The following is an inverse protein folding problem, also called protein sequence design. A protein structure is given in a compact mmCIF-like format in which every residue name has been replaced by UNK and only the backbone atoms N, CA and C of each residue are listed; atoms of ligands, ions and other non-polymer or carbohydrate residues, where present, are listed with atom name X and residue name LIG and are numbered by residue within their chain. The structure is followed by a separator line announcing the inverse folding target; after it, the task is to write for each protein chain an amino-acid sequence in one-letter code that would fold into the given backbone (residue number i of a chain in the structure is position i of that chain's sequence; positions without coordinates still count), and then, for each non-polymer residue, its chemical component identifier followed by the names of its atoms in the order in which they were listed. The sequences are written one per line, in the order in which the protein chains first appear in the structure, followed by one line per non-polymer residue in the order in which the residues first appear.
data_IF_311929866678
#
_entry.id   IF_311929866678
#
_cell.length_a   1.000
_cell.length_b   1.000
_cell.length_c   1.000
_cell.angle_alpha   90.00
_cell.angle_beta   90.00
_cell.angle_gamma   90.00
#
_symmetry.space_group_name_H-M   'P 1'
#
loop_
_entity.id
_entity.type
_entity.pdbx_description
1 polymer ?
#
# COMPACT_ATOMS: atom_id res chain seq x y z
N UNK A 1 2.84 -9.77 18.49
CA UNK A 1 1.29 -11.02 18.44
C UNK A 1 0.39 -9.67 17.55
N UNK A 2 -0.16 -10.73 16.81
CA UNK A 2 -1.35 -9.84 15.67
C UNK A 2 -2.67 -9.83 16.56
N UNK A 3 -3.18 -8.78 16.53
CA UNK A 3 -4.54 -9.12 17.03
C UNK A 3 -5.40 -9.46 16.32
N UNK A 4 -6.12 -10.51 17.05
CA UNK A 4 -7.52 -11.69 16.91
C UNK A 4 -8.81 -10.99 17.48
N UNK A 5 -9.54 -11.07 16.59
CA UNK A 5 -11.48 -10.30 16.81
C UNK A 5 -11.97 -11.69 16.25
N UNK A 6 -13.21 -11.91 16.71
CA UNK A 6 -14.24 -12.51 16.20
C UNK A 6 -15.08 -11.56 15.42
N UNK A 7 -16.06 -11.88 14.10
CA UNK A 7 -17.10 -11.23 13.86
C UNK A 7 -18.10 -11.45 14.17
N UNK A 8 -19.01 -10.01 15.04
CA UNK A 8 -20.03 -10.03 15.66
C UNK A 8 -21.23 -10.00 14.86
N UNK A 9 -21.41 -9.28 13.82
CA UNK A 9 -22.05 -8.71 13.43
C UNK A 9 -21.60 -7.51 11.77
N UNK A 10 -22.56 -8.12 10.94
CA UNK A 10 -22.02 -7.33 9.56
C UNK A 10 -22.94 -6.22 9.53
N UNK A 11 -22.42 -4.93 9.18
CA UNK A 11 -22.71 -3.67 9.27
C UNK A 11 -23.11 -3.28 8.06
N UNK A 12 -22.63 -3.13 7.20
CA UNK A 12 -22.57 -2.73 5.64
C UNK A 12 -21.69 -2.92 4.43
N UNK A 13 -21.74 -2.83 3.25
CA UNK A 13 -20.97 -3.20 2.13
C UNK A 13 -20.48 -2.21 2.34
N UNK A 14 -19.24 -1.77 1.70
CA UNK A 14 -17.87 -0.37 1.53
C UNK A 14 -18.76 -0.04 -0.11
N UNK A 15 -19.13 -0.89 -1.26
CA UNK A 15 -19.44 -0.32 -2.17
C UNK A 15 -18.12 -0.01 -3.37
N UNK A 16 -16.99 -0.09 -2.50
CA UNK A 16 -15.97 0.55 -3.45
C UNK A 16 -14.68 -0.69 -3.48
N UNK A 17 -14.01 -0.88 -4.33
CA UNK A 17 -13.03 -1.89 -4.19
C UNK A 17 -13.35 -2.87 -4.67
N UNK A 18 -12.42 -3.80 -6.06
CA UNK A 18 -12.65 -5.16 -6.43
C UNK A 18 -12.91 -5.98 -5.45
N UNK A 19 -12.32 -6.62 -4.26
CA UNK A 19 -12.81 -7.65 -3.79
C UNK A 19 -13.92 -7.25 -2.84
N UNK A 20 -14.77 -6.15 -2.89
CA UNK A 20 -16.10 -5.85 -2.27
C UNK A 20 -15.91 -6.20 -0.61
N UNK A 21 -15.29 -5.00 -0.11
CA UNK A 21 -14.73 -4.91 1.28
C UNK A 21 -16.20 -4.55 1.98
N UNK A 22 -16.44 -5.53 3.38
CA UNK A 22 -17.84 -5.52 3.68
C UNK A 22 -17.16 -4.28 5.06
N UNK A 23 -18.06 -4.09 5.70
CA UNK A 23 -17.80 -3.21 7.92
C UNK A 23 -18.40 -4.39 8.09
N UNK A 24 -17.32 -4.53 9.31
CA UNK A 24 -18.33 -5.62 10.52
C UNK A 24 -18.17 -4.80 11.61
N UNK A 25 -18.58 -5.85 12.77
CA UNK A 25 -18.42 -5.50 13.78
C UNK A 25 -17.52 -6.47 14.79
N UNK A 26 -16.68 -5.81 15.07
CA UNK A 26 -15.95 -7.06 16.07
C UNK A 26 -16.33 -7.31 17.39
N UNK A 27 -16.06 -8.45 18.22
CA UNK A 27 -16.26 -8.53 19.42
C UNK A 27 -15.80 -7.53 20.46
N UNK A 28 -14.81 -6.91 20.27
CA UNK A 28 -14.43 -5.96 20.85
C UNK A 28 -15.07 -4.46 20.48
N UNK A 29 -16.47 -4.65 20.25
CA UNK A 29 -17.14 -3.77 19.64
C UNK A 29 -16.44 -2.29 18.80
N UNK A 30 -15.50 -2.56 18.06
CA UNK A 30 -15.12 -1.74 17.13
C UNK A 30 -14.83 -2.20 15.53
N UNK A 31 -15.32 -0.97 14.67
CA UNK A 31 -15.52 -1.77 13.79
C UNK A 31 -14.35 -2.12 12.48
N UNK A 32 -14.61 -2.73 11.89
CA UNK A 32 -13.78 -3.25 10.38
C UNK A 32 -13.87 -3.66 9.16
N UNK A 33 -13.21 -2.94 8.57
CA UNK A 33 -13.38 -3.58 7.22
C UNK A 33 -12.49 -4.70 6.90
N UNK A 34 -13.58 -5.89 6.13
CA UNK A 34 -13.13 -7.10 6.19
C UNK A 34 -13.04 -7.23 4.52
N UNK A 35 -11.52 -7.79 4.57
CA UNK A 35 -11.58 -8.14 3.13
C UNK A 35 -11.76 -9.81 2.51
N UNK A 36 -12.07 -9.53 1.42
CA UNK A 36 -12.03 -10.56 0.74
C UNK A 36 -10.97 -11.19 -0.60
N UNK A 37 -10.71 -12.49 -0.32
CA UNK A 37 -10.24 -13.08 -1.77
C UNK A 37 -10.73 -13.32 -2.90
N UNK A 38 -11.84 -13.88 -3.13
CA UNK A 38 -12.58 -14.32 -3.99
C UNK A 38 -12.99 -13.14 -4.76
N UNK A 39 -12.84 -12.60 -6.53
CA UNK A 39 -13.06 -11.45 -6.97
C UNK A 39 -13.90 -11.97 -8.32
N UNK A 40 -15.07 -11.37 -8.63
CA UNK A 40 -15.56 -11.55 -9.93
C UNK A 40 -14.76 -10.76 -10.93
N UNK A 41 -14.86 -11.38 -11.82
CA UNK A 41 -14.15 -11.15 -13.25
C UNK A 41 -14.70 -11.47 -14.55
N UNK A 42 -14.25 -10.65 -15.95
CA UNK A 42 -15.07 -11.19 -17.22
C UNK A 42 -15.06 -12.40 -17.30
N UNK A 43 -14.38 -13.10 -16.98
CA UNK A 43 -13.87 -14.64 -17.41
C UNK A 43 -14.69 -15.87 -16.13
N UNK A 44 -14.71 -15.00 -14.84
CA UNK A 44 -15.25 -16.16 -13.99
C UNK A 44 -14.46 -15.20 -13.15
N UNK A 45 -14.26 -16.63 -11.94
CA UNK A 45 -14.10 -16.01 -10.41
C UNK A 45 -12.18 -16.41 -10.56
N UNK A 46 -11.63 -15.21 -10.23
CA UNK A 46 -10.13 -15.25 -9.56
C UNK A 46 -9.67 -15.34 -8.17
N UNK A 47 -9.25 -16.52 -7.36
CA UNK A 47 -8.75 -16.06 -6.81
C UNK A 47 -7.50 -15.11 -5.89
N UNK A 48 -7.28 -14.24 -5.45
CA UNK A 48 -6.53 -13.51 -5.09
C UNK A 48 -5.79 -14.16 -3.99
N UNK A 49 -4.88 -15.54 -3.92
CA UNK A 49 -4.62 -16.45 -2.93
C UNK A 49 -3.45 -15.43 -2.23
N UNK A 50 -2.91 -14.61 -2.72
CA UNK A 50 -1.86 -13.52 -1.80
C UNK A 50 -2.25 -12.68 -1.19
N UNK A 51 -3.68 -11.93 -1.77
CA UNK A 51 -4.20 -10.35 -1.15
C UNK A 51 -3.81 -10.31 0.42
N UNK A 52 -4.60 -11.53 1.39
CA UNK A 52 -4.23 -11.47 2.88
C UNK A 52 -2.66 -11.46 3.46
N UNK A 53 -1.34 -12.51 2.37
CA UNK A 53 -0.32 -12.34 3.13
C UNK A 53 0.25 -10.86 2.84
N UNK A 54 -0.57 -10.43 1.38
CA UNK A 54 0.28 -9.39 1.29
C UNK A 54 -0.29 -7.87 2.12
N UNK A 55 -1.39 -7.96 2.47
CA UNK A 55 -2.21 -6.68 3.15
C UNK A 55 -1.34 -7.12 4.66
N UNK A 56 -1.43 -7.90 5.28
CA UNK A 56 -0.72 -8.44 6.84
C UNK A 56 0.88 -8.02 6.69
N UNK A 57 1.80 -8.25 6.00
CA UNK A 57 2.94 -8.12 5.93
C UNK A 57 3.19 -6.73 5.60
N UNK A 58 2.45 -5.67 4.65
CA UNK A 58 2.57 -4.78 4.01
C UNK A 58 1.83 -3.59 5.60
N UNK A 59 0.93 -4.25 6.03
CA UNK A 59 0.58 -3.24 7.50
C UNK A 59 1.57 -3.35 8.30
N UNK A 60 2.37 -4.21 8.54
CA UNK A 60 3.71 -4.84 9.61
C UNK A 60 4.90 -3.96 9.27
N UNK A 61 5.28 -4.17 7.82
CA UNK A 61 6.15 -3.06 7.33
C UNK A 61 5.81 -1.54 7.87
N UNK A 62 4.69 -1.04 7.49
CA UNK A 62 3.99 0.62 7.47
C UNK A 62 4.15 1.11 8.61
N UNK A 63 3.56 -0.18 9.57
CA UNK A 63 3.75 0.11 11.15
C UNK A 63 5.18 0.28 11.76
N UNK A 64 5.97 -0.97 10.90
CA UNK A 64 7.79 -0.44 11.22
C UNK A 64 8.09 0.67 10.84
N UNK A 65 7.82 1.41 9.92
CA UNK A 65 7.78 2.83 9.36
C UNK A 65 7.54 4.15 9.61
N UNK A 66 6.19 3.51 10.14
CA UNK A 66 5.81 4.78 11.28
C UNK A 66 4.61 5.11 9.98
N UNK A 67 3.99 4.55 9.25
CA UNK A 67 3.30 4.55 8.01
C UNK A 67 2.70 5.03 8.17
N UNK A 68 1.33 6.02 7.82
CA UNK A 68 -0.04 5.86 8.61
C UNK A 68 -0.88 4.74 7.64
N UNK A 69 -1.11 3.77 8.62
CA UNK A 69 -2.20 2.87 8.04
C UNK A 69 -3.03 2.61 9.43
N UNK A 70 -4.74 1.98 8.71
CA UNK A 70 -5.61 1.97 9.36
C UNK A 70 -4.76 0.97 10.84
N UNK A 71 -5.01 0.63 11.91
CA UNK A 71 -4.84 -0.50 12.78
C UNK A 71 -5.66 -1.99 12.03
N UNK A 72 -4.99 -3.26 12.11
CA UNK A 72 -5.11 -4.79 11.43
C UNK A 72 -5.76 -5.32 12.30
N UNK A 73 -6.55 -6.58 12.00
CA UNK A 73 -6.67 -7.53 12.59
C UNK A 73 -6.69 -8.71 11.54
N UNK A 74 -6.62 -9.77 12.25
CA UNK A 74 -7.07 -11.35 11.93
C UNK A 74 -8.53 -11.33 12.21
N UNK A 75 -9.48 -11.52 11.20
CA UNK A 75 -10.57 -11.75 11.74
C UNK A 75 -11.11 -12.77 11.76
N UNK A 76 -11.62 -13.45 12.73
CA UNK A 76 -12.45 -14.95 12.10
C UNK A 76 -14.07 -15.16 12.28
N UNK A 77 -14.65 -15.36 11.17
CA UNK A 77 -16.00 -15.00 10.80
C UNK A 77 -16.73 -16.90 10.24
N UNK A 78 -17.59 -16.74 11.14
CA UNK A 78 -18.71 -17.88 11.87
C UNK A 78 -19.18 -17.92 11.04
N UNK A 79 -19.64 -19.22 10.32
CA UNK A 79 -21.10 -19.57 9.27
C UNK A 79 -22.25 -19.20 9.84
N UNK A 80 -22.57 -19.28 11.18
CA UNK A 80 -23.65 -18.71 12.03
C UNK A 80 -24.26 -17.34 11.41
N UNK A 81 -23.07 -16.56 11.00
CA UNK A 81 -23.02 -15.01 10.61
C UNK A 81 -23.27 -14.91 9.18
N UNK A 82 -22.76 -16.09 8.78
CA UNK A 82 -23.08 -16.02 7.02
C UNK A 82 -24.63 -16.58 6.71
N UNK A 83 -24.95 -17.62 7.29
CA UNK A 83 -26.42 -18.08 7.74
C UNK A 83 -27.59 -17.13 7.60
N UNK A 84 -27.29 -16.40 9.06
CA UNK A 84 -28.01 -15.04 9.51
C UNK A 84 -27.55 -14.12 8.60
N UNK A 85 -26.85 -13.82 7.27
CA UNK A 85 -27.44 -13.04 6.50
C UNK A 85 -26.76 -13.66 4.88
N UNK A 86 -27.48 -14.53 4.16
CA UNK A 86 -27.49 -15.15 3.36
C UNK A 86 -26.83 -13.92 1.80
N UNK A 87 -26.97 -12.59 1.99
CA UNK A 87 -26.25 -11.67 1.01
C UNK A 87 -24.86 -11.92 1.09
N UNK A 88 -24.23 -11.68 2.61
CA UNK A 88 -22.71 -11.77 2.68
C UNK A 88 -22.47 -13.53 1.85
N UNK A 89 -22.75 -14.31 1.78
CA UNK A 89 -22.90 -15.57 1.19
C UNK A 89 -22.64 -15.92 -0.48
N UNK A 90 -23.72 -15.38 -0.71
CA UNK A 90 -24.75 -15.16 -2.28
C UNK A 90 -23.78 -14.05 -3.00
N UNK A 91 -23.76 -12.80 -2.26
CA UNK A 91 -23.24 -11.81 -2.94
C UNK A 91 -21.76 -11.21 -3.01
N UNK A 92 -21.52 -11.46 -1.85
CA UNK A 92 -20.04 -10.85 -1.22
C UNK A 92 -19.35 -12.20 -1.17
N UNK A 93 -19.61 -13.31 -1.13
CA UNK A 93 -19.30 -14.56 -1.27
C UNK A 93 -17.75 -14.45 0.06
N UNK A 94 -18.13 -14.37 0.90
CA UNK A 94 -17.42 -14.49 2.06
C UNK A 94 -17.66 -16.14 2.56
N UNK A 95 -16.55 -16.86 3.13
CA UNK A 95 -16.90 -17.97 3.45
C UNK A 95 -16.40 -18.24 4.75
N UNK A 96 -16.76 -19.19 5.67
CA UNK A 96 -16.13 -19.11 6.84
C UNK A 96 -14.66 -19.32 7.26
N UNK A 97 -13.93 -18.41 8.22
CA UNK A 97 -12.32 -19.21 7.89
C UNK A 97 -11.81 -17.90 8.60
N UNK A 98 -11.14 -17.35 8.55
CA UNK A 98 -9.84 -16.18 8.87
C UNK A 98 -9.28 -15.16 7.77
N UNK A 99 -9.64 -14.02 8.15
CA UNK A 99 -9.89 -12.86 7.09
C UNK A 99 -9.09 -11.78 7.49
N UNK A 100 -8.22 -11.34 6.59
CA UNK A 100 -7.92 -10.00 6.86
C UNK A 100 -8.72 -8.66 6.92
N UNK A 101 -8.49 -8.14 8.32
CA UNK A 101 -9.34 -7.04 8.45
C UNK A 101 -8.79 -5.88 9.23
N UNK A 102 -9.08 -4.31 7.88
CA UNK A 102 -8.29 -3.34 8.58
C UNK A 102 -9.46 -2.33 9.47
N UNK A 103 -9.32 -2.13 10.54
CA UNK A 103 -10.02 -1.08 11.53
C UNK A 103 -10.27 -0.01 10.73
N UNK A 104 -11.95 -0.25 10.63
CA UNK A 104 -12.73 1.17 9.86
C UNK A 104 -12.22 2.56 10.45
N UNK A 105 -11.82 3.45 9.35
CA UNK A 105 -10.71 5.30 9.72
C UNK A 105 -12.64 5.94 9.88
N UNK A 106 -12.82 6.48 11.03
CA UNK A 106 -14.15 6.94 11.21
C UNK A 106 -13.73 8.62 10.29
N UNK A 107 -15.35 9.45 10.00
CA UNK A 107 -15.13 10.55 9.68
C UNK A 107 -14.27 10.88 8.33
N UNK A 108 -13.92 10.08 7.25
CA UNK A 108 -13.32 10.03 6.07
C UNK A 108 -13.81 10.77 5.30
N UNK A 109 -13.36 11.71 4.30
CA UNK A 109 -13.59 12.70 3.06
C UNK A 109 -14.04 11.88 2.01
N UNK A 110 -15.08 11.20 1.49
CA UNK A 110 -15.41 10.79 0.69
C UNK A 110 -15.61 11.85 -0.50
N UNK A 111 -16.04 13.25 -0.28
CA UNK A 111 -17.00 14.02 -0.64
C UNK A 111 -16.20 14.63 -2.33
N UNK A 112 -15.26 14.25 -2.63
CA UNK A 112 -14.39 14.50 -3.49
C UNK A 112 -14.94 13.46 -4.80
N UNK A 113 -15.04 12.15 -4.29
CA UNK A 113 -15.15 11.53 -5.30
C UNK A 113 -16.35 11.62 -6.67
N UNK A 114 -17.45 12.04 -5.98
CA UNK A 114 -18.65 12.14 -6.83
C UNK A 114 -18.57 13.39 -7.62
N UNK A 115 -18.46 14.56 -7.33
CA UNK A 115 -17.98 15.38 -7.79
C UNK A 115 -16.90 15.42 -9.15
N UNK A 116 -15.92 14.26 -8.52
CA UNK A 116 -14.40 13.89 -9.48
C UNK A 116 -14.87 12.80 -10.44
N UNK A 117 -15.48 12.46 -10.02
CA UNK A 117 -15.63 11.30 -11.48
C UNK A 117 -16.73 11.95 -12.61
N UNK A 118 -17.91 12.09 -11.94
CA UNK A 118 -18.57 13.70 -13.00
C UNK A 118 -17.63 14.68 -13.61
N UNK A 119 -16.67 15.26 -13.23
CA UNK A 119 -15.93 16.14 -13.83
C UNK A 119 -14.66 15.66 -14.62
N UNK A 120 -14.50 14.00 -14.04
CA UNK A 120 -13.08 13.54 -14.95
C UNK A 120 -13.74 12.75 -16.43
N UNK A 121 -15.34 12.12 -16.35
CA UNK A 121 -16.06 12.60 -17.31
C UNK A 121 -16.60 13.00 -18.34
N UNK A 122 -15.95 14.35 -17.85
CA UNK A 122 -16.72 16.05 -18.52
C UNK A 122 -14.74 16.02 -19.40
N UNK A 123 -13.63 15.70 -19.10
CA UNK A 123 -12.72 15.85 -19.54
C UNK A 123 -12.20 17.37 -19.68
N UNK A 124 -12.45 17.73 -17.85
CA UNK A 124 -11.71 19.34 -17.87
C UNK A 124 -10.43 19.16 -17.13
N UNK A 125 -9.47 20.07 -17.28
CA UNK A 125 -8.43 19.99 -16.86
C UNK A 125 -8.22 20.67 -15.59
N UNK A 126 -9.35 21.56 -14.58
CA UNK A 126 -9.61 21.94 -13.44
C UNK A 126 -8.93 21.00 -12.26
N UNK A 127 -8.56 19.86 -12.70
CA UNK A 127 -8.30 18.76 -11.73
C UNK A 127 -7.00 18.47 -11.11
N UNK A 128 -6.43 18.98 -11.33
CA UNK A 128 -4.82 18.85 -10.54
C UNK A 128 -5.31 20.10 -9.25
N UNK A 129 -5.54 21.11 -9.38
CA UNK A 129 -5.79 22.23 -8.66
C UNK A 129 -6.70 21.65 -7.38
N UNK A 130 -7.53 20.76 -7.93
CA UNK A 130 -8.54 20.20 -6.58
C UNK A 130 -8.05 19.54 -5.63
N UNK A 131 -7.11 18.91 -6.40
CA UNK A 131 -6.27 17.51 -5.42
C UNK A 131 -4.98 18.22 -4.94
N UNK A 132 -4.49 19.17 -4.82
CA UNK A 132 -3.67 20.26 -4.34
C UNK A 132 -4.11 21.09 -3.24
N UNK A 133 -5.29 21.43 -3.26
CA UNK A 133 -6.44 21.94 -2.66
C UNK A 133 -6.51 20.94 -1.09
N UNK A 134 -6.87 19.48 -1.93
CA UNK A 134 -7.55 18.94 -0.77
C UNK A 134 -6.91 18.47 0.35
N UNK A 135 -5.38 18.07 -0.55
CA UNK A 135 -4.49 17.77 0.12
C UNK A 135 -3.16 18.82 1.10
N UNK A 136 -3.70 20.04 0.87
CA UNK A 136 -3.05 21.12 1.24
C UNK A 136 -3.55 21.08 3.11
N UNK A 137 -4.48 21.04 3.66
CA UNK A 137 -4.53 20.87 4.68
C UNK A 137 -4.80 19.89 5.79
N UNK A 138 -4.00 18.62 5.02
CA UNK A 138 -3.50 17.38 6.37
C UNK A 138 -2.13 17.97 6.92
N UNK A 139 -2.13 17.69 8.04
CA UNK A 139 -1.25 17.40 9.08
C UNK A 139 -0.10 17.16 9.06
N UNK A 140 0.02 15.60 8.42
CA UNK A 140 0.48 14.94 8.41
C UNK A 140 1.52 14.80 7.10
N UNK A 141 1.98 15.85 6.72
CA UNK A 141 2.75 16.28 5.12
C UNK A 141 4.35 15.63 5.20
N UNK A 142 4.86 14.94 5.80
CA UNK A 142 6.07 14.43 6.68
C UNK A 142 5.95 13.07 6.04
N UNK A 143 4.90 12.53 6.80
CA UNK A 143 4.50 10.88 5.85
C UNK A 143 4.18 10.50 5.18
N UNK A 144 4.50 12.12 3.98
CA UNK A 144 3.96 11.22 2.47
C UNK A 144 6.06 10.44 2.14
N UNK A 145 6.93 11.20 2.37
CA UNK A 145 7.92 10.64 2.07
C UNK A 145 7.64 8.91 2.24
N UNK A 146 7.32 9.04 3.58
CA UNK A 146 7.53 7.31 4.29
C UNK A 146 6.62 7.01 2.94
N UNK A 147 5.73 7.65 2.80
CA UNK A 147 4.71 6.57 2.35
C UNK A 147 5.00 6.11 0.89
N UNK A 148 5.61 7.07 0.38
CA UNK A 148 6.18 6.59 -1.11
C UNK A 148 7.72 6.13 -0.52
N UNK A 149 8.22 6.18 0.24
CA UNK A 149 9.45 5.18 0.04
C UNK A 149 8.96 3.87 0.89
N UNK A 150 7.74 3.70 1.49
CA UNK A 150 7.11 2.17 1.97
C UNK A 150 6.87 1.49 0.57
N UNK A 151 5.99 2.40 -0.72
CA UNK A 151 5.81 1.64 -2.30
C UNK A 151 6.65 1.30 -2.81
N UNK A 152 7.80 1.79 -2.81
CA UNK A 152 9.40 1.40 -3.49
C UNK A 152 9.38 0.15 -2.78
N UNK A 153 9.35 -0.21 -1.02
CA UNK A 153 10.12 -1.20 -0.65
C UNK A 153 9.03 -2.45 -0.88
N UNK A 154 8.05 -2.01 -0.66
CA UNK A 154 6.98 -3.44 -1.36
C UNK A 154 6.09 -3.96 -2.64
N UNK A 155 6.87 -2.93 -4.00
CA UNK A 155 6.64 -2.79 -4.94
C UNK A 155 4.99 -2.05 -5.29
N UNK A 156 4.52 -1.50 -4.40
CA UNK A 156 2.90 -1.32 -4.63
C UNK A 156 2.91 -0.15 -6.13
N UNK A 157 2.47 -0.96 -6.94
CA UNK A 157 2.29 0.15 -8.32
C UNK A 157 1.15 0.48 -8.96
N UNK A 158 0.52 0.32 -7.48
CA UNK A 158 -1.44 0.71 -7.46
C UNK A 158 -1.87 1.77 -7.09
N UNK A 159 -1.13 2.80 -5.77
CA UNK A 159 -0.82 3.49 -4.88
C UNK A 159 -1.63 4.86 -5.97
N UNK A 160 -0.77 5.23 -7.11
CA UNK A 160 -0.67 6.62 -7.44
C UNK A 160 -2.16 6.39 -8.60
N UNK A 161 -2.32 5.27 -9.36
CA UNK A 161 -3.32 5.45 -10.31
C UNK A 161 -4.58 5.48 -9.48
N UNK A 162 -4.89 4.96 -8.35
CA UNK A 162 -6.26 4.56 -7.58
C UNK A 162 -6.31 5.51 -6.69
N UNK A 163 -7.17 6.56 -6.78
CA UNK A 163 -7.67 7.71 -5.74
C UNK A 163 -8.59 7.20 -5.00
N UNK A 164 -8.35 6.06 -4.64
CA UNK A 164 -9.22 5.46 -3.32
C UNK A 164 -7.65 4.72 -2.15
N UNK A 165 -6.89 4.57 -2.36
CA UNK A 165 -5.47 4.48 -1.74
C UNK A 165 -5.15 4.60 -0.89
N UNK A 166 -5.38 5.87 -1.30
CA UNK A 166 -5.10 7.18 -0.28
C UNK A 166 -6.38 7.59 0.69
N UNK A 167 -6.17 7.72 1.46
CA UNK A 167 -7.72 8.01 2.40
C UNK A 167 -7.37 9.46 3.12
N UNK A 168 -8.21 10.36 2.97
CA UNK A 168 -8.32 11.89 4.35
C UNK A 168 -9.11 11.52 5.03
N UNK A 169 -8.99 11.34 6.89
CA UNK A 169 -10.36 12.01 7.29
C UNK A 169 -9.79 13.09 8.56
N UNK A 170 -10.87 12.98 9.41
CA UNK A 170 -10.63 14.29 10.24
C UNK A 170 -10.54 13.62 11.47
N UNK A 171 -9.62 13.72 11.78
CA UNK A 171 -9.26 13.45 13.13
C UNK A 171 -9.14 14.59 14.53
N UNK A 172 -8.91 14.36 15.51
CA UNK A 172 -9.14 15.24 16.92
C UNK A 172 -7.86 16.36 16.68
N UNK A 173 -6.46 15.75 16.12
CA UNK A 173 -5.07 16.71 15.41
C UNK A 173 -5.45 17.19 14.59
N UNK A 174 -6.45 17.08 13.31
CA UNK A 174 -6.91 17.36 12.45
C UNK A 174 -7.07 16.95 11.30
N UNK A 175 -7.14 17.12 10.02
CA UNK A 175 -6.99 16.16 8.86
C UNK A 175 -5.76 15.32 8.63
N UNK A 176 -5.86 14.39 8.54
CA UNK A 176 -4.71 13.47 8.23
C UNK A 176 -4.83 12.00 7.04
N UNK A 177 -3.84 12.05 6.63
CA UNK A 177 -3.70 11.00 5.49
C UNK A 177 -3.30 9.60 5.90
N UNK A 178 -3.94 8.90 5.63
CA UNK A 178 -3.66 7.53 5.36
C UNK A 178 -3.22 6.64 4.28
N UNK A 179 -2.68 5.35 4.23
CA UNK A 179 -2.56 4.60 3.27
C UNK A 179 -2.85 3.50 3.22
N UNK A 180 -4.35 2.51 2.44
CA UNK A 180 -4.80 1.79 2.27
C UNK A 180 -4.54 1.12 1.32
N UNK A 181 -5.09 -0.40 1.43
CA UNK A 181 -5.37 -1.40 0.32
C UNK A 181 -3.87 -1.53 -0.42
N UNK A 182 -3.23 -2.79 0.19
CA UNK A 182 -2.12 -3.10 0.00
C UNK A 182 -2.30 -4.81 -0.42
N UNK A 183 -3.34 -5.17 -1.01
CA UNK A 183 -3.73 -5.94 -1.45
C UNK A 183 -2.72 -6.86 -2.74
N UNK A 184 -2.44 -5.82 -3.40
CA UNK A 184 -1.89 -5.76 -4.53
C UNK A 184 -0.09 -5.59 -4.93
N UNK A 185 0.44 -5.41 -3.73
CA UNK A 185 1.63 -5.18 -3.45
C UNK A 185 2.31 -6.42 -3.86
N UNK A 186 3.85 -6.61 -4.17
CA UNK A 186 4.61 -7.24 -4.20
C UNK A 186 4.52 -8.25 -5.71
N UNK A 187 4.33 -7.42 -6.51
CA UNK A 187 3.77 -7.75 -7.74
C UNK A 187 2.50 -8.13 -8.02
N UNK A 188 1.64 -8.27 -7.27
CA UNK A 188 0.15 -8.31 -7.63
C UNK A 188 -0.30 -9.58 -6.44
N UNK A 189 -1.82 -9.52 -6.56
CA UNK A 189 -2.72 -10.45 -5.55
C UNK A 189 -2.23 -12.25 -5.64
N UNK A 190 -1.80 -12.24 -6.86
CA UNK A 190 -2.22 -14.02 -7.15
C UNK A 190 -0.03 -14.70 -7.64
N UNK A 191 -1.03 -16.09 -6.17
CA UNK A 191 0.73 -16.57 -6.67
C UNK A 191 0.80 -17.20 -7.83
N UNK A 192 1.62 -16.53 -8.80
CA UNK A 192 2.10 -17.13 -10.40
C UNK A 192 3.53 -17.09 -10.32
N UNK A 193 4.36 -17.66 -11.77
CA UNK A 193 4.91 -17.62 -12.30
C UNK A 193 5.82 -16.15 -12.35
N UNK A 194 5.31 -15.36 -12.97
CA UNK A 194 5.59 -14.10 -12.89
C UNK A 194 6.02 -13.03 -11.60
N UNK A 195 4.87 -13.39 -10.59
CA UNK A 195 5.79 -12.48 -9.07
C UNK A 195 6.60 -13.49 -8.91
N UNK A 196 6.32 -15.09 -8.88
CA UNK A 196 8.17 -15.36 -8.08
C UNK A 196 9.21 -14.62 -9.22
N UNK A 197 9.10 -15.23 -10.13
CA UNK A 197 10.17 -14.27 -10.89
C UNK A 197 10.17 -12.74 -10.99
N UNK A 198 9.50 -11.99 -10.46
CA UNK A 198 9.28 -10.54 -9.99
C UNK A 198 10.29 -10.66 -8.71
N UNK A 199 9.95 -11.64 -7.44
CA UNK A 199 10.32 -11.41 -6.08
C UNK A 199 11.90 -11.93 -6.27
N UNK A 200 12.15 -13.09 -7.16
CA UNK A 200 13.64 -12.96 -7.39
C UNK A 200 14.29 -12.35 -8.22
N UNK A 201 13.78 -11.15 -8.89
CA UNK A 201 14.71 -10.22 -9.87
C UNK A 201 15.24 -8.97 -9.08
N UNK A 202 14.95 -8.95 -7.39
CA UNK A 202 15.33 -7.98 -6.82
C UNK A 202 16.94 -7.73 -6.71
N UNK A 203 17.22 -6.89 -7.03
CA UNK A 203 19.24 -6.59 -6.88
C UNK A 203 19.51 -5.06 -7.72
N UNK A 204 21.24 -5.46 -7.02
CA UNK A 204 21.66 -3.94 -7.34
C UNK A 204 22.37 -4.68 -8.83
N UNK A 205 21.24 -3.88 -9.78
CA UNK A 205 21.77 -3.70 -11.64
C UNK A 205 20.55 -2.31 -12.12
N UNK A 206 21.47 -2.03 -12.60
CA UNK A 206 21.05 -1.26 -13.90
C UNK A 206 19.40 -1.44 -14.52
N UNK A 207 19.78 -2.60 -15.05
CA UNK A 207 18.64 -2.75 -15.54
C UNK A 207 17.62 -3.22 -14.56
N UNK A 208 17.45 -4.00 -13.45
CA UNK A 208 16.32 -4.14 -12.69
C UNK A 208 16.09 -2.59 -12.46
N UNK A 209 16.58 -1.40 -11.51
CA UNK A 209 16.37 -0.67 -11.44
C UNK A 209 15.43 0.28 -12.57
N UNK A 210 15.99 0.08 -14.59
CA UNK A 210 15.36 0.92 -15.20
C UNK A 210 13.99 -0.79 -14.97
N UNK A 211 13.88 -1.11 -15.43
CA UNK A 211 12.78 -2.57 -15.27
C UNK A 211 11.87 -1.88 -14.12
N UNK A 212 12.22 -1.47 -12.86
CA UNK A 212 11.20 -1.37 -11.80
C UNK A 212 10.58 -0.16 -12.12
N UNK A 213 11.11 1.10 -12.40
CA UNK A 213 11.23 2.55 -12.56
C UNK A 213 10.07 2.26 -13.80
N UNK A 214 10.55 1.50 -14.44
CA UNK A 214 9.42 1.35 -15.77
C UNK A 214 8.27 1.19 -15.71
N UNK A 215 8.11 -0.04 -15.05
CA UNK A 215 7.08 -0.24 -14.74
C UNK A 215 6.32 0.46 -14.07
N UNK A 216 6.90 1.62 -13.23
CA UNK A 216 5.64 2.69 -12.47
C UNK A 216 5.35 3.67 -13.48
N UNK A 217 6.45 4.05 -14.54
CA UNK A 217 6.09 4.25 -15.83
C UNK A 217 5.11 4.13 -17.17
N UNK A 218 4.60 2.17 -17.24
CA UNK A 218 3.95 1.94 -18.05
C UNK A 218 2.46 2.30 -17.71
N UNK A 219 2.64 2.41 -16.49
CA UNK A 219 0.72 2.86 -16.07
C UNK A 219 0.51 3.94 -16.43
N UNK A 220 1.75 5.05 -17.16
CA UNK A 220 1.25 6.41 -17.18
C UNK A 220 2.01 6.39 -18.73
N UNK A 221 1.56 6.37 -19.96
CA UNK A 221 1.72 6.80 -21.10
C UNK A 221 2.35 8.33 -21.53
N UNK A 222 3.82 8.56 -20.76
CA UNK A 222 4.26 10.17 -20.88
C UNK A 222 5.74 9.95 -21.17
N UNK A 223 5.92 8.92 -22.72
CA UNK A 223 7.12 9.24 -23.17
C UNK A 223 8.46 9.20 -22.60
N UNK A 224 8.89 8.68 -21.01
CA UNK A 224 10.22 8.36 -20.45
C UNK A 224 10.15 9.74 -19.63
N UNK A 225 9.20 10.32 -18.86
CA UNK A 225 9.59 11.67 -18.02
C UNK A 225 8.22 11.18 -17.01
N UNK A 226 9.18 11.39 -15.72
CA UNK A 226 8.16 10.76 -14.50
C UNK A 226 7.03 11.76 -14.12
N UNK A 227 7.16 12.77 -15.03
CA UNK A 227 6.05 14.28 -14.59
C UNK A 227 4.67 13.62 -14.51
N UNK A 228 4.44 12.48 -14.10
CA UNK A 228 2.83 12.18 -14.49
C UNK A 228 2.60 10.89 -13.54
N UNK A 229 3.15 10.60 -12.56
CA UNK A 229 2.89 9.57 -11.73
C UNK A 229 1.35 9.07 -11.56
N UNK A 230 0.37 9.84 -12.14
CA UNK A 230 -0.86 10.37 -11.32
C UNK A 230 -1.01 11.65 -10.85
N UNK A 231 -2.71 12.02 -10.82
CA UNK A 231 -2.76 13.18 -10.42
C UNK A 231 -2.83 13.30 -8.80
N UNK A 232 -2.79 11.90 -8.20
CA UNK A 232 -2.89 11.96 -6.94
C UNK A 232 -1.45 11.97 -6.31
N UNK A 233 -0.28 11.13 -6.98
CA UNK A 233 1.15 12.12 -6.84
C UNK A 233 1.19 13.10 -6.84
N UNK A 234 1.04 13.70 -7.73
CA UNK A 234 1.16 15.31 -8.36
C UNK A 234 0.52 16.01 -7.23
N UNK A 235 -0.54 15.68 -6.51
CA UNK A 235 -0.89 16.70 -5.19
C UNK A 235 -0.19 16.33 -4.27
N UNK A 236 0.35 15.58 -3.92
CA UNK A 236 1.15 14.72 -2.65
C UNK A 236 2.91 15.46 -2.97
N UNK A 237 3.53 15.24 -3.84
CA UNK A 237 4.60 15.48 -4.12
C UNK A 237 4.89 16.95 -3.65
N UNK A 238 4.18 17.97 -4.08
CA UNK A 238 5.00 19.31 -3.25
C UNK A 238 5.15 19.53 -1.81
N UNK A 239 4.74 18.35 -0.88
CA UNK A 239 5.17 17.97 0.38
C UNK A 239 6.07 17.37 0.43
N UNK A 240 7.28 17.30 -0.71
CA UNK A 240 8.25 16.71 -0.51
C UNK A 240 9.58 17.87 -1.08
N UNK A 241 10.45 17.51 -0.28
CA UNK A 241 11.57 18.70 -0.16
C UNK A 241 12.77 18.03 -0.33
N UNK A 242 13.24 17.91 -1.93
CA UNK A 242 14.61 17.90 -2.37
C UNK A 242 15.48 18.99 -3.28
N UNK A 243 14.89 20.20 -2.36
CA UNK A 243 16.00 21.15 -2.59
C UNK A 243 17.20 21.27 -2.72
N UNK A 244 17.43 20.66 -1.20
CA UNK A 244 18.98 20.43 -0.15
C UNK A 244 19.43 18.63 -0.46
N UNK A 245 20.27 18.41 -1.71
CA UNK A 245 20.64 17.17 -1.45
C UNK A 245 21.27 16.12 -0.39
N UNK A 246 21.54 17.43 0.25
CA UNK A 246 22.03 17.15 2.12
C UNK A 246 21.07 16.61 3.04
N UNK A 247 20.38 16.98 3.00
CA UNK A 247 18.85 17.20 3.97
C UNK A 247 17.55 17.68 3.24
N UNK A 248 16.65 16.48 2.81
CA UNK A 248 15.80 16.27 2.22
C UNK A 248 14.64 15.15 2.90
N UNK A 249 13.82 15.03 2.52
CA UNK A 249 12.13 14.52 2.98
C UNK A 249 12.49 13.03 3.79
N UNK A 250 13.16 11.77 2.50
CA UNK A 250 13.29 10.84 2.61
C UNK A 250 14.53 10.12 3.25
N UNK A 251 15.52 11.30 4.07
CA UNK A 251 16.44 10.59 5.08
C UNK A 251 16.36 9.89 5.76
N UNK A 252 15.29 9.85 6.76
CA UNK A 252 14.85 9.15 8.02
C UNK A 252 14.31 8.06 7.41
N UNK A 253 13.61 8.06 6.72
CA UNK A 253 12.51 6.58 6.06
C UNK A 253 13.87 5.68 5.73
N UNK A 254 14.56 6.23 4.28
CA UNK A 254 15.41 5.19 4.31
C UNK A 254 16.10 4.54 4.81
N UNK A 255 17.22 5.73 6.05
CA UNK A 255 18.11 4.71 6.75
C UNK A 255 17.21 3.86 7.46
N UNK A 256 16.15 3.93 8.12
CA UNK A 256 15.08 2.79 8.87
C UNK A 256 14.88 1.91 7.98
N UNK A 257 14.27 1.89 6.63
CA UNK A 257 14.73 0.94 5.53
C UNK A 257 15.85 0.32 5.63
N UNK A 258 16.80 0.50 5.24
CA UNK A 258 18.03 -0.03 4.79
C UNK A 258 18.81 -0.90 6.37
N UNK A 259 18.08 -0.37 7.65
CA UNK A 259 18.41 -1.02 8.70
C UNK A 259 17.51 -2.40 9.29
N UNK A 260 16.66 -2.63 8.33
CA UNK A 260 15.67 -3.77 8.43
C UNK A 260 17.06 -4.46 8.14
N UNK A 261 16.73 -5.13 9.09
CA UNK A 261 17.31 -7.21 9.40
C UNK A 261 16.58 -8.59 8.61
N UNK A 262 17.29 -9.23 8.90
CA UNK A 262 16.90 -10.51 8.13
C UNK A 262 15.98 -11.19 9.84
N UNK A 263 15.96 -11.13 11.14
CA UNK A 263 15.33 -11.17 12.06
C UNK A 263 14.10 -10.37 12.19
N UNK A 264 14.20 -9.16 11.96
CA UNK A 264 12.90 -8.44 11.85
C UNK A 264 11.57 -8.93 10.60
N UNK A 265 12.49 -9.22 9.43
CA UNK A 265 11.93 -9.93 8.17
C UNK A 265 11.06 -10.87 8.77
N UNK A 266 11.41 -11.90 9.43
CA UNK A 266 11.48 -13.23 10.23
C UNK A 266 10.09 -13.06 10.93
N UNK A 267 10.10 -11.65 11.78
CA UNK A 267 9.47 -11.47 12.98
C UNK A 267 7.87 -11.19 12.24
N UNK A 268 7.93 -10.81 10.88
CA UNK A 268 6.68 -10.28 10.10
C UNK A 268 6.19 -11.59 9.34
N UNK A 269 6.65 -12.27 9.79
CA UNK A 269 6.12 -13.59 9.14
C UNK A 269 5.06 -14.58 10.45
N UNK A 270 5.58 -13.87 11.36
CA UNK A 270 5.14 -14.80 12.71
C UNK A 270 3.55 -14.71 13.00
N UNK A 271 2.98 -15.68 13.13
CA UNK A 271 1.31 -15.75 13.78
C UNK A 271 0.39 -15.47 12.66
N UNK A 272 1.31 -15.45 11.40
CA UNK A 272 0.51 -15.38 10.23
C UNK A 272 -0.37 -16.70 9.75
N UNK A 273 -1.31 -16.79 9.43
CA UNK A 273 -2.43 -17.95 9.38
C UNK A 273 -1.78 -18.89 7.73
N UNK A 274 -1.18 -20.30 8.15
CA UNK A 274 -0.64 -20.82 7.62
C UNK A 274 -1.67 -20.93 6.30
N UNK A 275 -2.85 -20.90 6.60
CA UNK A 275 -4.07 -21.07 5.05
C UNK A 275 -4.45 -19.44 4.15
N UNK A 276 -3.08 -18.70 4.41
CA UNK A 276 -3.18 -17.59 3.62
C UNK A 276 -2.39 -17.79 2.92
N UNK A 277 -1.01 -19.04 2.75
CA UNK A 277 0.01 -19.05 1.88
C UNK A 277 -0.14 -20.18 0.96
N UNK A 278 0.20 -19.64 -0.34
CA UNK A 278 -0.23 -21.16 -1.53
C UNK A 278 0.99 -22.41 -0.79
N UNK A 279 2.05 -22.24 0.04
CA UNK A 279 3.20 -22.71 0.01
C UNK A 279 3.91 -21.96 0.89
N UNK A 280 4.11 -22.05 2.49
CA UNK A 280 4.06 -21.19 3.19
C UNK A 280 6.06 -20.95 3.18
N UNK A 281 6.51 -22.30 3.42
CA UNK A 281 7.87 -22.38 3.40
C UNK A 281 8.72 -21.58 1.92
N UNK A 282 8.05 -22.04 0.27
CA UNK A 282 8.51 -21.43 -0.33
C UNK A 282 8.25 -19.88 -0.21
N UNK A 283 7.17 -19.41 -0.25
CA UNK A 283 6.71 -18.16 0.11
C UNK A 283 7.49 -17.25 0.62
N UNK A 284 7.46 -17.79 2.02
CA UNK A 284 8.17 -16.96 3.13
C UNK A 284 9.79 -16.61 2.57
N UNK A 285 10.14 -17.76 2.04
CA UNK A 285 11.48 -17.26 1.86
C UNK A 285 11.54 -16.28 0.17
N UNK A 286 10.66 -16.42 -0.12
CA UNK A 286 10.90 -15.37 -1.47
C UNK A 286 10.59 -14.33 -1.38
N UNK A 287 9.55 -13.63 -0.92
CA UNK A 287 9.39 -12.23 -0.10
C UNK A 287 10.36 -12.05 0.77
N UNK A 288 10.72 -12.68 1.65
CA UNK A 288 12.44 -12.68 2.67
C UNK A 288 13.45 -12.02 1.49
N UNK A 289 13.88 -12.77 0.29
CA UNK A 289 14.89 -12.64 -0.24
C UNK A 289 14.71 -11.53 -1.01
N UNK A 290 13.41 -10.82 -1.32
CA UNK A 290 13.23 -9.26 -2.00
C UNK A 290 12.96 -8.56 -1.09
N UNK A 291 12.71 -8.54 0.24
CA UNK A 291 12.57 -7.39 1.17
C UNK A 291 14.05 -7.30 1.21
N UNK A 292 15.00 -7.89 1.51
CA UNK A 292 16.37 -7.75 2.08
C UNK A 292 16.92 -7.51 0.73
N UNK A 293 16.84 -7.70 -0.37
CA UNK A 293 17.43 -6.98 -1.69
C UNK A 293 17.00 -5.75 -1.87
N UNK A 294 15.09 -5.64 -2.12
CA UNK A 294 14.97 -4.55 -2.33
C UNK A 294 15.26 -3.06 -1.15
N UNK A 295 14.98 -3.35 0.21
CA UNK A 295 15.35 -2.06 0.93
C UNK A 295 16.74 -1.63 1.21
N UNK A 296 17.57 -2.00 0.22
CA UNK A 296 18.89 -1.42 -0.26
C UNK A 296 18.99 -0.78 -1.76
N UNK A 297 17.77 -0.76 -2.33
CA UNK A 297 17.33 -0.67 -3.71
C UNK A 297 16.83 0.69 -3.62
N UNK A 298 16.09 1.10 -2.88
CA UNK A 298 14.92 1.83 -2.37
C UNK A 298 15.67 3.33 -2.88
N UNK A 299 16.51 3.54 -2.06
CA UNK A 299 17.66 4.81 -1.78
C UNK A 299 18.32 5.42 -3.22
N UNK A 300 18.42 3.78 -3.99
CA UNK A 300 18.24 4.39 -6.11
C UNK A 300 17.21 4.24 -6.78
N UNK A 301 16.38 3.96 -6.52
CA UNK A 301 14.71 4.24 -7.13
C UNK A 301 14.22 5.75 -7.09
N UNK A 302 14.87 5.89 -5.78
CA UNK A 302 14.26 7.37 -5.02
C UNK A 302 14.99 8.64 -6.39
N UNK A 303 16.56 8.04 -5.78
CA UNK A 303 17.24 8.95 -7.00
C UNK A 303 17.01 8.83 -8.18
N UNK A 304 16.57 8.16 -8.70
CA UNK A 304 16.39 7.47 -10.03
C UNK A 304 14.85 8.41 -10.37
N UNK A 305 13.90 8.12 -9.95
CA UNK A 305 12.57 9.11 -9.55
C UNK A 305 12.78 10.65 -10.14
N UNK A 306 13.91 10.95 -9.15
CA UNK A 306 14.27 12.34 -9.00
C UNK A 306 14.96 12.76 -10.66
N UNK A 307 15.89 11.91 -10.47
CA UNK A 307 16.64 12.83 -11.71
C UNK A 307 15.29 12.06 -13.11
N UNK A 308 14.20 11.30 -13.23
CA UNK A 308 13.27 10.92 -14.26
C UNK A 308 12.21 12.02 -14.42
N UNK A 309 12.48 13.43 -13.39
CA UNK A 309 11.34 14.53 -12.87
C UNK A 309 10.18 14.44 -12.24
N UNK A 310 10.38 13.24 -11.36
CA UNK A 310 9.28 12.89 -9.99
C UNK A 310 8.91 14.52 -9.50
N UNK A 311 10.13 14.81 -8.88
CA UNK A 311 9.74 15.64 -8.01
C UNK A 311 9.88 17.32 -8.51
N UNK A 312 8.87 18.20 -8.59
CA UNK A 312 8.99 19.49 -9.19
C UNK A 312 10.41 20.71 -8.44
N UNK A 313 10.84 20.28 -7.49
CA UNK A 313 11.74 21.15 -6.46
C UNK A 313 13.03 20.85 -6.78
N UNK A 314 13.19 19.43 -7.11
CA UNK A 314 14.40 19.01 -7.62
C UNK A 314 15.25 19.51 -8.71
N UNK A 315 16.42 20.24 -8.37
CA UNK A 315 17.65 20.90 -9.04
C UNK A 315 18.76 19.98 -9.54
N UNK A 316 18.47 19.02 -9.13
CA UNK A 316 19.77 17.92 -9.89
C UNK A 316 20.74 17.70 -8.53
N UNK A 317 21.87 16.98 -9.25
CA UNK A 317 22.91 16.38 -7.86
C UNK A 317 23.20 15.16 -7.71
N UNK A 318 23.47 14.28 -6.66
CA UNK A 318 23.16 13.32 -5.85
C UNK A 318 22.31 13.58 -4.52
N UNK A 319 21.39 12.79 -4.37
CA UNK A 319 21.15 13.30 -2.86
C UNK A 319 21.84 12.09 -1.97
N UNK A 320 22.16 12.83 -0.86
CA UNK A 320 23.04 12.31 0.57
C UNK A 320 22.34 11.80 1.12
N UNK A 321 22.56 10.84 1.54
CA UNK A 321 21.98 9.82 2.82
C UNK A 321 22.60 9.55 3.64
N UNK A 322 21.94 9.21 5.08
CA UNK A 322 22.43 8.52 6.40
C UNK A 322 23.24 7.02 6.14
N UNK A 323 24.36 7.44 6.14
CA UNK A 323 25.41 6.04 6.40
C UNK A 323 25.46 5.53 7.42
N UNK A 324 25.64 4.25 7.02
CA UNK A 324 25.64 2.84 8.68
C UNK A 324 27.28 3.52 9.37
N UNK A 325 27.03 3.96 9.93
CA UNK A 325 28.28 3.72 10.86
C UNK A 325 28.68 2.37 10.70
N UNK A 326 29.77 2.09 9.88
CA UNK A 326 30.58 0.36 9.51
C UNK A 326 31.17 0.34 11.24
N UNK A 327 30.40 -0.89 12.24
CA UNK A 327 31.53 -1.31 13.31
C UNK A 327 29.89 -1.61 14.51
N UNK A 328 29.80 -2.50 14.45
CA UNK A 328 30.31 -3.50 15.13
C UNK A 328 29.88 -5.43 14.84
N UNK A 329 31.35 -6.28 14.67
CA UNK A 329 30.79 -7.15 14.68
C UNK A 329 30.04 -7.99 15.98
#
# INVERSE_FOLDING_TARGET
MTKRIRVSTFLKKLGEGISEPLIVLGDDNERYILKNQKVESKEGFVEFNCMFLNEILSSRIANYLDVPVPKFAIAELDKRILENGPALRFFHRFTEGTHYASKEIANTESNLRENFKMLKDMGKPYISRTWNRFYESIVNKEDIAKIIAFDLLIANFDRYNNTGNLLVAKTENGRKLFSIDHGHAFFGPVWNTDKIGSLKSAGISKEYLDLFINSFLMIYPNKGYMGGLGEVFRAIENNIDLENCLNHSFQLVVHKIESIQESIVNDWFNDIPDIWFVDKISQSGFYKHFLLNQKSLVRWLIQAMADRGAFSNYRGGNLQWIEKIAGTV
#
